data_IF_046788438904
#
_entry.id   IF_046788438904
#
_cell.length_a   1.000
_cell.length_b   1.000
_cell.length_c   1.000
_cell.angle_alpha   90.00
_cell.angle_beta   90.00
_cell.angle_gamma   90.00
#
_symmetry.space_group_name_H-M   'P 1'
#
loop_
_entity.id
_entity.type
_entity.pdbx_description
1 polymer ?
#
# COMPACT_ATOMS: atom_id res chain seq x y z
N UNK A 1 12.96 -58.78 -19.53
CA UNK A 1 13.06 -58.14 -20.59
C UNK A 1 11.92 -57.64 -20.93
N UNK A 2 11.98 -56.14 -21.47
CA UNK A 2 10.77 -55.87 -21.93
C UNK A 2 10.01 -56.31 -23.11
N UNK A 3 8.74 -56.91 -23.07
CA UNK A 3 8.05 -57.46 -24.70
C UNK A 3 7.86 -56.33 -26.02
N UNK A 4 9.12 -57.19 -26.68
CA UNK A 4 8.50 -56.31 -27.69
C UNK A 4 7.69 -57.32 -29.21
N UNK A 5 7.03 -56.06 -29.67
CA UNK A 5 5.64 -56.66 -30.61
C UNK A 5 6.55 -56.59 -32.00
N UNK A 6 5.47 -56.76 -33.31
CA UNK A 6 5.74 -55.79 -34.85
C UNK A 6 4.96 -55.32 -34.55
N UNK A 7 5.11 -53.96 -35.35
CA UNK A 7 4.13 -53.13 -36.49
C UNK A 7 3.41 -53.89 -37.49
N UNK A 8 2.31 -54.09 -37.66
CA UNK A 8 1.18 -55.04 -38.26
C UNK A 8 1.17 -54.41 -39.87
N UNK A 9 2.48 -53.27 -39.81
CA UNK A 9 1.97 -52.29 -41.41
C UNK A 9 3.46 -52.85 -42.14
N UNK A 10 4.68 -52.62 -41.54
CA UNK A 10 5.85 -52.70 -41.39
C UNK A 10 6.84 -53.84 -41.07
N UNK A 11 6.18 -54.20 -39.67
CA UNK A 11 6.78 -55.42 -39.54
C UNK A 11 8.27 -55.04 -38.43
N UNK A 12 8.37 -54.07 -38.61
CA UNK A 12 9.67 -53.49 -37.61
C UNK A 12 9.01 -54.14 -35.80
N UNK A 13 10.42 -54.41 -34.88
CA UNK A 13 9.86 -54.76 -33.74
C UNK A 13 10.16 -52.73 -32.76
N UNK A 14 9.03 -53.09 -32.33
CA UNK A 14 9.02 -51.58 -31.25
C UNK A 14 7.86 -52.49 -29.87
N UNK A 15 8.53 -51.83 -28.77
CA UNK A 15 7.85 -51.92 -27.60
C UNK A 15 6.64 -52.00 -27.80
N UNK A 16 5.89 -52.86 -27.09
CA UNK A 16 4.29 -52.49 -27.20
C UNK A 16 3.56 -51.14 -27.06
N UNK A 17 3.93 -50.60 -25.47
CA UNK A 17 3.95 -49.11 -25.37
C UNK A 17 3.97 -48.40 -26.41
N UNK A 18 4.98 -48.46 -27.07
CA UNK A 18 5.24 -47.56 -28.06
C UNK A 18 4.43 -47.60 -29.51
N UNK A 19 3.67 -49.13 -29.65
CA UNK A 19 3.46 -48.91 -31.66
C UNK A 19 2.25 -48.33 -31.50
N UNK A 20 1.52 -47.38 -31.16
CA UNK A 20 0.70 -46.65 -31.40
C UNK A 20 1.75 -45.16 -31.81
N UNK A 21 2.63 -44.57 -30.90
CA UNK A 21 3.36 -43.71 -31.12
C UNK A 21 4.09 -43.99 -32.61
N UNK A 22 4.26 -45.13 -32.96
CA UNK A 22 5.10 -45.07 -34.12
C UNK A 22 4.26 -45.53 -35.25
N UNK A 23 2.94 -46.00 -35.14
CA UNK A 23 1.78 -46.18 -36.75
C UNK A 23 1.82 -44.62 -36.95
N UNK A 24 1.78 -43.58 -35.70
CA UNK A 24 1.34 -41.78 -35.95
C UNK A 24 2.26 -41.26 -36.60
N UNK A 25 3.79 -41.54 -36.27
CA UNK A 25 5.09 -40.98 -36.74
C UNK A 25 5.45 -41.52 -38.14
N UNK A 26 4.72 -42.86 -38.27
CA UNK A 26 5.72 -43.63 -39.60
C UNK A 26 5.04 -44.06 -40.98
N UNK A 27 3.48 -44.23 -40.52
CA UNK A 27 2.31 -44.47 -40.79
C UNK A 27 1.11 -43.78 -41.09
N UNK A 28 0.72 -42.28 -41.24
CA UNK A 28 0.05 -41.47 -40.83
C UNK A 28 -1.05 -41.31 -41.68
N UNK A 29 -1.16 -41.81 -42.86
CA UNK A 29 -1.12 -41.66 -44.37
C UNK A 29 -1.94 -43.60 -44.86
N UNK A 30 -0.99 -44.58 -44.38
CA UNK A 30 -1.37 -45.86 -45.10
C UNK A 30 -2.83 -46.26 -44.63
N UNK A 31 -3.53 -46.84 -46.04
CA UNK A 31 -5.10 -46.92 -46.03
C UNK A 31 -5.25 -47.97 -44.78
N UNK A 32 -4.67 -48.49 -44.29
CA UNK A 32 -4.70 -49.50 -43.20
C UNK A 32 -4.72 -48.98 -42.00
N UNK A 33 -3.75 -47.99 -41.72
CA UNK A 33 -3.24 -47.10 -40.07
C UNK A 33 -4.63 -47.17 -39.63
N UNK A 34 -5.74 -46.62 -39.89
CA UNK A 34 -6.75 -46.24 -39.12
C UNK A 34 -7.18 -47.58 -38.55
N UNK A 35 -7.81 -48.57 -39.04
CA UNK A 35 -8.46 -49.81 -38.60
C UNK A 35 -7.61 -50.34 -37.79
N UNK A 36 -6.16 -50.48 -38.18
CA UNK A 36 -5.18 -51.03 -37.00
C UNK A 36 -5.40 -50.51 -36.12
N UNK A 37 -4.53 -48.83 -35.76
CA UNK A 37 -5.07 -48.03 -34.77
C UNK A 37 -6.05 -48.16 -33.45
N UNK A 38 -7.29 -48.40 -34.24
CA UNK A 38 -8.62 -48.73 -33.91
C UNK A 38 -8.21 -49.93 -32.84
N UNK A 39 -8.07 -51.22 -33.68
CA UNK A 39 -7.97 -52.72 -33.14
C UNK A 39 -7.10 -52.65 -31.57
N UNK A 40 -5.77 -51.65 -32.04
CA UNK A 40 -4.69 -51.71 -31.45
C UNK A 40 -5.08 -50.78 -29.54
N UNK A 41 -5.99 -49.60 -30.08
CA UNK A 41 -6.20 -48.92 -28.83
C UNK A 41 -7.88 -49.83 -28.07
N UNK A 42 -8.25 -50.97 -28.90
CA UNK A 42 -9.42 -51.61 -27.98
C UNK A 42 -8.54 -53.08 -27.01
N UNK A 43 -7.17 -53.08 -27.64
CA UNK A 43 -6.36 -53.89 -27.05
C UNK A 43 -6.21 -53.60 -25.56
N UNK A 44 -6.19 -53.72 -24.30
CA UNK A 44 -5.76 -53.07 -23.23
C UNK A 44 -4.49 -53.45 -22.95
N UNK A 45 -3.62 -54.11 -23.89
CA UNK A 45 -2.18 -54.27 -23.96
C UNK A 45 -1.32 -53.21 -23.92
N UNK A 46 -2.09 -52.37 -25.62
CA UNK A 46 -1.61 -51.00 -25.83
C UNK A 46 -1.85 -50.28 -25.53
N UNK A 47 -3.42 -49.89 -24.46
CA UNK A 47 -4.03 -48.88 -24.08
C UNK A 47 -2.60 -48.02 -23.14
N UNK A 48 -2.42 -46.95 -23.07
CA UNK A 48 -1.97 -46.04 -22.49
C UNK A 48 -2.27 -45.68 -20.82
N UNK A 49 -0.44 -46.01 -20.12
CA UNK A 49 -0.93 -46.08 -18.97
C UNK A 49 -1.33 -44.70 -18.44
N UNK A 50 -2.36 -44.82 -17.91
CA UNK A 50 -2.64 -43.19 -17.18
C UNK A 50 -1.33 -43.03 -16.19
N UNK A 51 -0.68 -42.32 -16.30
CA UNK A 51 0.54 -41.55 -15.28
C UNK A 51 -0.56 -40.75 -14.66
N UNK A 52 -1.14 -41.15 -13.20
CA UNK A 52 -1.54 -40.55 -11.98
C UNK A 52 -0.98 -39.45 -11.90
N UNK A 53 -0.90 -38.13 -12.38
CA UNK A 53 -0.21 -37.02 -11.32
C UNK A 53 0.45 -37.22 -10.46
N UNK A 54 1.55 -37.71 -10.02
CA UNK A 54 1.36 -37.80 -8.52
C UNK A 54 1.52 -36.04 -8.15
N UNK A 55 0.40 -36.14 -7.06
CA UNK A 55 -0.01 -34.49 -6.59
C UNK A 55 1.29 -34.39 -5.80
N UNK A 56 1.57 -32.84 -6.06
CA UNK A 56 2.72 -31.82 -4.89
C UNK A 56 1.93 -32.57 -3.18
N UNK A 57 2.66 -33.37 -2.92
CA UNK A 57 2.70 -33.42 -1.49
C UNK A 57 3.43 -32.86 -0.64
N UNK A 58 3.64 -31.24 -0.09
CA UNK A 58 4.21 -30.47 0.72
C UNK A 58 4.55 -31.61 2.08
N UNK A 59 5.81 -31.29 2.05
CA UNK A 59 6.76 -31.92 3.19
C UNK A 59 6.58 -30.73 4.51
N UNK A 60 5.90 -31.54 5.58
CA UNK A 60 6.01 -31.04 6.62
C UNK A 60 6.48 -29.46 7.41
N UNK A 61 7.97 -29.41 6.52
CA UNK A 61 8.97 -28.00 6.41
C UNK A 61 8.67 -27.07 5.58
N UNK A 62 7.59 -27.41 4.73
CA UNK A 62 7.00 -26.23 3.75
C UNK A 62 6.28 -25.82 4.37
N UNK A 63 5.88 -26.53 5.22
CA UNK A 63 3.86 -26.01 5.89
C UNK A 63 4.85 -24.65 7.11
N UNK A 64 5.80 -25.44 7.86
CA UNK A 64 6.53 -24.75 8.43
C UNK A 64 7.14 -23.05 8.07
N UNK A 65 8.27 -23.58 7.10
CA UNK A 65 8.33 -22.38 6.37
C UNK A 65 7.55 -21.19 5.99
N UNK A 66 6.16 -21.35 5.34
CA UNK A 66 5.24 -20.71 5.17
C UNK A 66 4.64 -19.74 6.15
N UNK A 67 4.63 -20.86 7.24
CA UNK A 67 4.29 -20.44 8.89
C UNK A 67 4.81 -19.33 9.55
N UNK A 68 6.69 -19.68 9.38
CA UNK A 68 7.31 -18.23 9.53
C UNK A 68 7.61 -17.10 8.95
N UNK A 69 7.42 -17.21 7.74
CA UNK A 69 6.94 -16.28 7.13
C UNK A 69 5.85 -15.30 6.75
N UNK A 70 4.78 -15.94 6.84
CA UNK A 70 3.47 -15.53 7.11
C UNK A 70 4.15 -14.68 8.88
N UNK A 71 4.39 -15.58 9.40
CA UNK A 71 4.54 -14.67 11.04
C UNK A 71 5.48 -13.60 10.93
N UNK A 72 6.82 -13.29 10.43
CA UNK A 72 7.41 -12.30 9.72
C UNK A 72 6.56 -11.53 9.49
N UNK A 73 6.15 -11.57 8.17
CA UNK A 73 5.06 -10.67 7.71
C UNK A 73 4.12 -9.77 8.53
N UNK A 74 3.38 -10.67 9.15
CA UNK A 74 2.92 -10.10 10.67
C UNK A 74 3.46 -9.50 11.16
N UNK A 75 4.32 -9.95 12.13
CA UNK A 75 5.43 -8.76 12.80
C UNK A 75 6.01 -7.86 12.44
N UNK A 76 6.25 -7.66 10.72
CA UNK A 76 6.57 -6.14 9.90
C UNK A 76 5.52 -5.46 9.98
N UNK A 77 4.08 -5.75 10.25
CA UNK A 77 3.11 -4.92 9.96
C UNK A 77 2.43 -4.44 11.44
N UNK A 78 3.09 -5.44 12.51
CA UNK A 78 1.85 -5.24 13.37
C UNK A 78 3.05 -4.67 14.40
N UNK A 79 4.09 -5.00 14.45
CA UNK A 79 5.29 -4.73 15.35
C UNK A 79 5.50 -2.75 15.14
N UNK A 80 5.53 -2.36 14.30
CA UNK A 80 6.22 -0.79 13.80
C UNK A 80 5.50 -0.05 14.84
N UNK A 81 3.91 -0.04 14.42
CA UNK A 81 3.19 1.00 15.51
C UNK A 81 3.58 0.72 17.37
N UNK A 82 4.30 -0.54 17.63
CA UNK A 82 4.71 -0.12 19.00
C UNK A 82 6.19 0.37 19.50
N UNK A 83 7.21 0.68 18.10
CA UNK A 83 8.12 0.90 18.19
C UNK A 83 8.46 2.42 18.18
N UNK A 84 6.52 3.28 17.97
CA UNK A 84 7.02 4.39 17.17
C UNK A 84 6.86 5.59 18.40
N UNK A 85 8.22 6.04 18.69
CA UNK A 85 7.92 6.83 19.90
C UNK A 85 7.50 7.88 20.38
N UNK A 86 6.45 8.31 18.75
CA UNK A 86 5.37 9.20 18.56
C UNK A 86 4.27 8.58 18.52
N UNK A 87 4.10 6.57 19.01
CA UNK A 87 2.65 6.27 18.87
C UNK A 87 1.71 7.09 19.61
N UNK A 88 2.32 7.97 20.67
CA UNK A 88 1.51 8.57 21.53
C UNK A 88 1.87 10.20 21.67
N UNK A 89 1.40 10.41 20.53
CA UNK A 89 2.09 11.84 19.58
C UNK A 89 0.92 13.26 20.46
N UNK A 90 1.09 14.21 20.87
CA UNK A 90 0.77 15.13 21.19
C UNK A 90 1.23 16.66 21.67
N UNK A 91 0.76 17.85 22.43
CA UNK A 91 1.22 18.60 22.99
C UNK A 91 2.83 18.79 23.49
N UNK A 92 2.59 17.49 24.27
CA UNK A 92 3.48 17.69 25.20
C UNK A 92 4.78 16.63 24.30
N UNK A 93 4.46 16.66 23.45
CA UNK A 93 5.34 15.69 22.31
C UNK A 93 7.08 16.69 22.33
N UNK A 94 8.11 16.23 22.63
CA UNK A 94 9.04 17.05 22.64
C UNK A 94 10.35 16.71 21.76
N UNK A 95 11.00 17.66 21.52
CA UNK A 95 12.33 17.25 20.43
C UNK A 95 12.96 18.26 21.32
N UNK A 96 14.22 17.75 20.84
CA UNK A 96 15.82 18.28 21.20
C UNK A 96 16.46 18.64 19.93
N UNK A 97 16.70 19.68 19.53
CA UNK A 97 17.16 20.16 18.23
C UNK A 97 18.48 19.90 17.43
N UNK A 98 18.98 18.70 18.64
CA UNK A 98 20.60 18.04 17.77
C UNK A 98 20.29 17.42 17.09
N UNK A 99 19.13 16.35 16.69
CA UNK A 99 19.08 14.98 15.18
C UNK A 99 17.38 15.54 14.81
N UNK A 100 17.31 16.55 14.25
CA UNK A 100 16.17 15.88 13.07
C UNK A 100 16.76 15.79 11.71
N UNK A 101 15.98 14.29 11.71
CA UNK A 101 16.18 13.58 10.74
C UNK A 101 15.59 13.73 9.66
N UNK A 102 14.29 14.22 10.09
CA UNK A 102 12.61 14.65 8.90
C UNK A 102 12.68 16.07 9.49
N UNK A 103 12.71 16.82 8.49
CA UNK A 103 12.44 17.99 8.20
C UNK A 103 11.44 19.11 7.27
N UNK A 104 10.47 19.20 7.20
CA UNK A 104 9.83 19.76 6.51
C UNK A 104 9.13 21.22 6.64
N UNK A 105 8.83 22.00 5.63
CA UNK A 105 8.27 23.36 5.83
C UNK A 105 7.42 23.58 5.10
N UNK A 106 5.68 23.10 5.35
CA UNK A 106 4.32 23.25 4.79
C UNK A 106 4.04 24.91 5.51
N UNK A 107 3.25 24.97 4.73
CA UNK A 107 2.62 26.46 4.73
C UNK A 107 0.99 26.45 5.12
N UNK A 108 0.70 27.27 6.16
CA UNK A 108 -0.84 27.43 6.49
C UNK A 108 -1.36 28.72 6.56
N UNK A 109 -3.04 29.06 5.77
CA UNK A 109 -3.72 29.80 5.73
C UNK A 109 -4.78 29.65 5.79
N UNK A 110 -5.54 30.41 6.59
CA UNK A 110 -7.05 30.33 7.16
C UNK A 110 -7.56 31.86 6.82
N UNK A 111 -8.88 31.44 6.12
CA UNK A 111 -9.81 32.55 5.88
C UNK A 111 -10.77 32.46 6.40
N UNK A 112 -11.48 33.64 7.38
CA UNK A 112 -13.17 33.85 7.85
C UNK A 112 -13.83 34.88 7.22
N UNK A 113 -14.64 34.03 6.47
CA UNK A 113 -15.18 34.85 5.62
C UNK A 113 -14.53 36.01 4.55
N UNK A 114 -13.47 35.35 4.06
CA UNK A 114 -12.58 35.88 2.85
C UNK A 114 -11.77 36.40 3.17
N UNK A 115 -11.43 37.32 5.11
CA UNK A 115 -10.04 37.68 5.47
C UNK A 115 -9.19 36.39 6.58
N UNK A 116 -8.20 37.25 6.16
CA UNK A 116 -6.83 36.14 6.75
C UNK A 116 -6.97 36.34 8.36
N UNK A 117 -7.43 34.87 8.83
CA UNK A 117 -7.42 34.50 10.66
C UNK A 117 -5.71 34.37 11.05
N UNK A 118 -5.22 35.45 12.03
CA UNK A 118 -3.77 35.50 12.33
C UNK A 118 -3.56 34.07 13.19
N UNK A 119 -2.32 33.71 12.65
CA UNK A 119 -2.52 32.56 13.22
C UNK A 119 -0.57 32.41 13.95
N UNK A 120 -0.76 32.87 15.72
CA UNK A 120 0.08 33.04 16.76
C UNK A 120 1.60 32.12 15.82
N UNK A 121 2.56 33.26 16.36
CA UNK A 121 3.78 32.32 16.68
C UNK A 121 3.63 31.88 18.09
N UNK A 122 5.33 30.76 17.86
CA UNK A 122 5.30 30.03 19.05
C UNK A 122 4.17 28.87 19.45
N UNK A 123 3.72 28.10 18.21
CA UNK A 123 2.91 27.55 18.42
C UNK A 123 3.80 26.24 18.99
N UNK A 124 3.40 25.09 19.45
CA UNK A 124 4.71 23.69 20.08
C UNK A 124 6.03 24.44 19.93
N UNK A 125 6.25 25.53 20.82
CA UNK A 125 7.27 26.30 21.44
C UNK A 125 7.23 26.62 22.30
N UNK A 126 8.09 25.70 23.37
CA UNK A 126 8.52 25.92 24.84
C UNK A 126 9.57 26.37 25.29
N UNK A 127 10.11 26.98 25.95
CA UNK A 127 11.41 26.94 26.53
C UNK A 127 12.13 25.69 27.07
N UNK A 128 13.19 24.97 26.48
CA UNK A 128 13.76 23.85 26.71
C UNK A 128 12.61 22.41 26.03
N UNK A 129 11.66 22.69 25.20
CA UNK A 129 11.03 21.92 24.66
C UNK A 129 10.16 22.45 23.70
N UNK A 130 10.64 21.65 22.39
CA UNK A 130 9.97 22.05 20.85
C UNK A 130 9.39 20.84 20.50
N UNK A 131 8.09 21.43 20.29
CA UNK A 131 6.85 19.85 19.64
C UNK A 131 7.42 19.81 18.15
N UNK A 132 7.39 18.78 17.62
CA UNK A 132 8.29 18.13 16.63
C UNK A 132 7.44 19.03 15.16
N UNK A 133 5.53 19.45 15.99
CA UNK A 133 4.99 20.34 14.90
C UNK A 133 4.96 21.67 15.48
N UNK A 134 5.67 22.59 14.71
CA UNK A 134 5.45 24.31 15.59
C UNK A 134 5.91 25.35 14.65
N UNK A 135 5.80 26.59 15.23
CA UNK A 135 5.88 28.33 14.63
C UNK A 135 6.98 28.55 14.82
N UNK A 136 7.91 29.30 14.80
CA UNK A 136 8.97 30.12 14.73
C UNK A 136 7.78 31.38 15.03
N UNK A 137 7.51 31.80 13.89
CA UNK A 137 6.70 33.27 14.16
C UNK A 137 5.61 33.09 13.52
N UNK A 138 4.75 34.21 13.74
CA UNK A 138 3.17 34.28 12.93
C UNK A 138 2.98 34.37 12.24
N UNK A 139 1.19 33.85 11.04
CA UNK A 139 1.46 34.71 10.14
C UNK A 139 1.70 35.96 9.88
N UNK A 140 2.36 35.97 8.29
CA UNK A 140 2.46 37.34 8.11
C UNK A 140 1.30 37.91 7.43
N UNK A 141 1.31 39.27 8.09
CA UNK A 141 0.25 40.14 8.52
C UNK A 141 -0.14 40.41 6.69
N UNK A 142 0.51 40.37 5.92
CA UNK A 142 0.23 40.70 4.17
C UNK A 142 -0.13 39.93 3.62
N UNK A 143 0.00 38.43 3.91
CA UNK A 143 -0.58 37.16 3.09
C UNK A 143 -1.22 36.29 3.76
N UNK A 144 -1.60 36.21 4.93
CA UNK A 144 -2.10 35.59 6.37
C UNK A 144 -1.30 34.18 6.33
N UNK A 145 -0.09 34.14 5.44
CA UNK A 145 0.50 32.67 5.69
C UNK A 145 1.21 32.52 6.30
N UNK A 146 1.32 31.64 7.36
CA UNK A 146 2.26 31.10 8.39
C UNK A 146 2.95 29.63 7.81
N UNK A 147 4.22 29.62 8.59
CA UNK A 147 5.05 28.23 8.30
C UNK A 147 4.91 27.62 9.34
N UNK A 148 4.80 26.33 9.13
CA UNK A 148 4.62 25.14 10.12
C UNK A 148 5.67 24.35 9.66
N UNK A 149 6.78 24.53 11.23
CA UNK A 149 7.94 23.63 10.75
C UNK A 149 7.86 21.90 11.55
N UNK A 150 7.80 20.94 10.33
CA UNK A 150 7.90 19.52 10.85
C UNK A 150 9.06 19.42 10.86
N UNK A 151 10.02 19.19 12.48
CA UNK A 151 11.66 18.27 12.95
C UNK A 151 11.52 17.80 13.93
N UNK A 152 11.67 16.06 13.03
CA UNK A 152 11.63 15.23 13.78
C UNK A 152 13.01 14.34 13.89
N UNK A 153 13.20 13.58 14.91
CA UNK A 153 14.44 12.34 15.21
C UNK A 153 13.58 11.06 14.18
N UNK A 154 12.57 11.30 13.26
CA UNK A 154 12.15 10.24 13.29
C UNK A 154 11.21 10.73 11.22
N UNK A 155 11.37 9.64 10.61
CA UNK A 155 10.83 9.78 9.57
C UNK A 155 9.26 9.23 9.53
N UNK A 156 8.17 10.51 9.82
CA UNK A 156 6.93 9.56 10.02
C UNK A 156 5.70 10.73 9.51
N UNK A 157 4.55 10.45 8.78
CA UNK A 157 3.50 11.33 8.25
C UNK A 157 3.32 11.93 9.29
N UNK A 158 3.51 13.09 10.18
CA UNK A 158 2.83 14.14 10.58
C UNK A 158 1.66 14.84 9.35
N UNK A 159 0.27 14.86 10.41
CA UNK A 159 -1.12 15.67 9.81
C UNK A 159 -1.48 16.95 10.53
N UNK A 160 -1.99 17.38 9.61
CA UNK A 160 -2.75 18.61 9.30
C UNK A 160 -3.52 18.96 11.42
N UNK A 161 -3.54 17.34 11.36
CA UNK A 161 -3.97 17.91 12.29
C UNK A 161 -3.36 17.13 13.82
N UNK A 162 -3.03 17.10 13.54
CA UNK A 162 -1.57 16.91 14.42
C UNK A 162 -0.74 18.08 15.25
N UNK A 163 -0.69 19.02 13.85
CA UNK A 163 -0.48 20.46 14.25
C UNK A 163 -2.05 21.12 14.99
N UNK A 164 -3.03 20.90 14.48
CA UNK A 164 -4.20 21.86 15.09
C UNK A 164 -4.58 21.03 16.85
N UNK A 165 -4.11 19.75 16.91
CA UNK A 165 -3.69 19.27 18.61
C UNK A 165 -2.54 19.75 19.25
N UNK A 166 -1.77 20.18 18.27
CA UNK A 166 -0.35 21.05 19.13
C UNK A 166 -1.01 22.58 19.59
N UNK A 167 -1.45 23.11 18.73
CA UNK A 167 -2.18 24.73 18.70
C UNK A 167 -3.16 24.41 19.63
N UNK A 168 -4.28 23.80 20.04
CA UNK A 168 -5.29 23.09 20.94
C UNK A 168 -6.76 23.97 20.11
N UNK A 169 -6.64 24.06 18.82
CA UNK A 169 -7.15 24.09 17.89
C UNK A 169 -8.61 23.15 17.10
N UNK A 170 -9.54 23.70 17.06
CA UNK A 170 -10.74 22.69 16.73
C UNK A 170 -10.41 22.46 14.71
N UNK A 171 -10.14 21.41 14.36
CA UNK A 171 -10.17 21.13 12.86
C UNK A 171 -10.99 19.97 12.53
N UNK A 172 -12.11 20.17 11.68
CA UNK A 172 -13.23 19.18 11.22
C UNK A 172 -13.36 19.59 10.00
N UNK A 173 -13.72 18.45 9.47
CA UNK A 173 -14.71 18.89 7.59
C UNK A 173 -15.66 20.31 8.17
N UNK A 174 -16.09 20.26 9.21
CA UNK A 174 -17.45 21.36 9.41
C UNK A 174 -17.48 22.11 10.58
N UNK A 175 -16.07 22.48 10.75
CA UNK A 175 -15.74 23.56 11.50
C UNK A 175 -14.17 23.35 11.68
N UNK A 176 -13.59 24.88 12.01
CA UNK A 176 -12.38 25.42 12.10
C UNK A 176 -12.55 26.69 13.38
N UNK A 177 -11.33 26.17 14.21
CA UNK A 177 -11.45 27.03 14.81
C UNK A 177 -12.64 27.49 15.93
N UNK A 178 -13.24 28.31 15.88
CA UNK A 178 -14.74 28.31 16.34
C UNK A 178 -15.99 28.52 15.67
N UNK A 179 -15.52 27.93 14.56
CA UNK A 179 -16.50 28.56 13.16
C UNK A 179 -16.89 27.25 12.98
N UNK A 180 -18.13 26.87 13.06
CA UNK A 180 -19.07 25.62 12.49
C UNK A 180 -19.94 25.83 11.46
N UNK A 181 -20.14 24.81 10.56
CA UNK A 181 -21.00 25.22 9.21
C UNK A 181 -22.52 25.44 9.98
N UNK A 182 -23.13 26.76 9.36
CA UNK A 182 -24.37 27.42 9.87
C UNK A 182 -25.14 27.33 8.77
N UNK A 183 -25.16 26.15 7.21
CA UNK A 183 -26.26 26.72 6.53
C UNK A 183 -25.95 27.42 5.71
N UNK A 184 -25.12 28.75 5.97
CA UNK A 184 -25.19 29.66 4.98
C UNK A 184 -23.34 30.01 4.62
N UNK A 185 -22.43 29.67 5.62
CA UNK A 185 -20.86 29.63 5.48
C UNK A 185 -20.57 28.14 5.75
N UNK A 186 -19.63 27.37 4.92
CA UNK A 186 -19.19 26.41 4.96
C UNK A 186 -17.14 26.09 5.01
N UNK A 187 -17.26 25.87 6.58
CA UNK A 187 -15.51 24.59 5.97
C UNK A 187 -15.08 24.07 4.57
N UNK A 188 -13.94 24.77 3.53
CA UNK A 188 -13.54 24.32 3.02
C UNK A 188 -12.32 24.07 2.59
N UNK A 189 -11.27 23.18 1.96
CA UNK A 189 -10.12 23.23 2.24
C UNK A 189 -9.63 22.73 0.97
N UNK A 190 -8.55 23.55 0.84
CA UNK A 190 -7.12 23.42 -0.69
C UNK A 190 -5.88 23.22 -0.16
N UNK A 191 -4.97 22.38 -1.00
CA UNK A 191 -3.79 22.00 -1.21
C UNK A 191 -3.38 22.40 -2.21
N UNK A 192 -2.70 23.19 -2.45
CA UNK A 192 -2.01 23.85 -3.33
C UNK A 192 -2.70 24.59 -4.53
N UNK A 193 -3.56 24.65 -3.94
CA UNK A 193 -4.63 25.16 -5.34
C UNK A 193 -6.21 24.79 -5.27
N UNK A 194 -6.02 22.91 -5.26
CA UNK A 194 -6.65 21.88 -5.60
C UNK A 194 -7.57 21.63 -4.29
N UNK A 195 -9.02 21.50 -4.56
CA UNK A 195 -10.17 20.98 -3.35
C UNK A 195 -9.50 19.38 -2.51
N UNK A 196 -9.27 19.56 -1.39
CA UNK A 196 -9.17 18.66 -0.56
C UNK A 196 -10.53 18.33 0.63
N UNK A 197 -10.65 17.38 0.54
CA UNK A 197 -11.23 16.71 2.19
C UNK A 197 -10.71 16.25 3.19
N UNK A 198 -9.55 15.93 2.94
CA UNK A 198 -8.52 15.56 4.14
C UNK A 198 -8.97 16.20 5.22
N UNK A 199 -8.58 17.59 5.78
CA UNK A 199 -8.81 18.12 6.84
C UNK A 199 -7.67 18.01 7.75
N UNK A 200 -7.98 17.20 9.25
CA UNK A 200 -7.22 16.80 10.05
C UNK A 200 -6.48 15.17 9.48
N UNK A 201 -6.94 14.27 8.58
CA UNK A 201 -5.79 13.24 8.08
C UNK A 201 -4.95 13.74 6.89
N UNK A 202 -4.99 14.88 6.50
CA UNK A 202 -3.94 15.60 5.76
C UNK A 202 -2.49 15.48 6.13
N UNK A 203 -1.97 14.27 5.14
CA UNK A 203 -0.25 14.46 5.40
C UNK A 203 0.65 15.41 4.97
N UNK A 204 0.98 15.76 5.98
CA UNK A 204 1.86 17.06 5.99
C UNK A 204 3.11 17.21 4.39
N UNK A 205 3.20 17.97 3.44
CA UNK A 205 4.75 17.75 2.96
C UNK A 205 5.31 18.97 2.78
N UNK A 206 6.53 19.11 2.46
CA UNK A 206 7.43 20.02 2.24
C UNK A 206 7.15 21.04 1.25
N UNK A 207 6.95 22.45 1.09
CA UNK A 207 6.48 23.52 0.42
C UNK A 207 5.10 23.53 0.45
N UNK A 208 4.55 22.44 0.26
CA UNK A 208 2.92 22.55 0.55
C UNK A 208 2.46 23.78 0.70
N UNK A 209 0.97 24.64 0.21
CA UNK A 209 -0.22 24.92 0.93
C UNK A 209 -1.27 24.67 1.28
N UNK A 210 -1.84 24.48 2.43
CA UNK A 210 -2.82 24.32 3.21
C UNK A 210 -3.44 25.55 3.51
N UNK A 211 -4.22 25.65 2.29
CA UNK A 211 -5.82 26.97 2.79
C UNK A 211 -7.18 26.59 3.22
N UNK A 212 -7.29 26.75 4.29
CA UNK A 212 -8.65 26.23 5.32
C UNK A 212 -9.56 27.62 4.75
N UNK A 213 -10.72 27.26 4.07
CA UNK A 213 -11.82 29.03 4.22
C UNK A 213 -13.07 28.83 5.44
N UNK A 214 -13.52 29.39 6.21
CA UNK A 214 -15.25 29.43 6.64
C UNK A 214 -15.54 30.76 5.62
N UNK A 215 -16.71 30.45 4.59
CA UNK A 215 -17.30 31.49 3.90
C UNK A 215 -18.35 30.71 2.91
N UNK A 216 -19.13 31.92 2.60
CA UNK A 216 -20.38 31.33 1.90
C UNK A 216 -20.10 30.10 0.86
N UNK A 217 -21.11 29.28 0.77
CA UNK A 217 -20.29 27.99 0.10
C UNK A 217 -21.20 28.53 -1.23
N UNK A 218 -19.72 28.15 -2.01
CA UNK A 218 -19.48 28.52 -3.87
C UNK A 218 -20.50 27.59 -4.44
#
# INVERSE_FOLDING_TARGET
MAKQDRCPICDVPVKAENILRHLDANHPRHPQAASVREDLRADAKYAPRRDVAQGFRPRPWHAAVAASVALLVLAAIFVPPFLDPYRDFGPESCTVDADTIYHIHPSLRILIQGTPYPIPASIGNQPGCMNPLHTHAGSDPSTGIVQIHVESPIIRDFKLGDFFLVWGAILTPTQVLGYADDGTNRVTMAVSGAPSTAFGSLPLQDGQLVEIAYGPAA
#
